data_IF_194996215168
#
_entry.id   IF_194996215168
#
_cell.length_a   1.000
_cell.length_b   1.000
_cell.length_c   1.000
_cell.angle_alpha   90.00
_cell.angle_beta   90.00
_cell.angle_gamma   90.00
#
_symmetry.space_group_name_H-M   'P 1'
#
loop_
_entity.id
_entity.type
_entity.pdbx_description
1 polymer ?
#
# COMPACT_ATOMS: atom_id res chain seq x y z
N UNK A 1 53.52 10.80 -14.05
CA UNK A 1 52.43 11.23 -14.97
C UNK A 1 51.08 10.21 -14.67
N UNK A 2 50.36 10.21 -13.75
CA UNK A 2 49.52 9.62 -13.56
C UNK A 2 48.34 9.82 -12.70
N UNK A 3 48.70 10.91 -12.17
CA UNK A 3 48.19 11.10 -10.27
C UNK A 3 46.74 12.32 -10.26
N UNK A 4 46.52 12.13 -11.84
CA UNK A 4 45.62 13.79 -11.57
C UNK A 4 44.38 13.71 -12.38
N UNK A 5 44.13 12.48 -12.94
CA UNK A 5 42.86 11.86 -13.76
C UNK A 5 41.79 11.03 -12.77
N UNK A 6 42.09 10.49 -11.57
CA UNK A 6 41.55 10.41 -10.45
C UNK A 6 40.29 10.94 -9.84
N UNK A 7 40.70 12.02 -9.73
CA UNK A 7 39.80 13.12 -8.94
C UNK A 7 39.15 13.67 -9.77
N UNK A 8 39.28 13.97 -11.27
CA UNK A 8 38.26 14.19 -12.08
C UNK A 8 36.97 13.25 -12.18
N UNK A 9 37.11 11.70 -12.18
CA UNK A 9 35.96 10.90 -12.36
C UNK A 9 35.37 10.81 -10.99
N UNK A 10 35.96 11.22 -10.02
CA UNK A 10 34.71 11.53 -8.78
C UNK A 10 34.37 12.63 -8.70
N UNK A 11 34.38 13.60 -9.15
CA UNK A 11 33.30 15.11 -9.27
C UNK A 11 32.34 14.81 -10.18
N UNK A 12 32.26 13.46 -11.52
CA UNK A 12 31.10 13.35 -12.42
C UNK A 12 30.13 12.99 -11.75
N UNK A 13 30.41 12.37 -10.50
CA UNK A 13 29.11 11.25 -10.22
C UNK A 13 28.14 12.57 -9.03
N UNK A 14 27.89 13.70 -9.64
CA UNK A 14 26.86 14.25 -8.56
C UNK A 14 25.28 13.48 -9.33
N UNK A 15 24.87 12.67 -8.13
CA UNK A 15 23.44 12.11 -8.14
C UNK A 15 22.72 13.23 -7.79
N UNK A 16 21.72 13.58 -9.02
CA UNK A 16 20.77 14.32 -8.80
C UNK A 16 20.14 14.13 -7.74
N UNK A 17 19.88 14.36 -6.57
CA UNK A 17 19.38 13.91 -5.58
C UNK A 17 17.84 14.49 -6.11
N UNK A 18 16.63 14.28 -6.87
CA UNK A 18 15.55 14.57 -6.75
C UNK A 18 15.11 15.28 -5.64
N UNK A 19 13.90 16.41 -5.76
CA UNK A 19 13.51 17.03 -4.65
C UNK A 19 12.76 16.14 -3.99
N UNK A 20 12.40 16.18 -2.94
CA UNK A 20 11.76 14.64 -2.30
C UNK A 20 10.25 15.27 -2.37
N UNK A 21 9.64 14.48 -2.58
CA UNK A 21 7.66 14.76 -3.17
C UNK A 21 7.28 15.44 -1.98
N UNK A 22 6.66 16.30 -2.32
CA UNK A 22 5.68 16.87 -1.10
C UNK A 22 5.10 15.93 -0.32
N UNK A 23 4.45 15.85 1.11
CA UNK A 23 3.47 14.68 1.42
C UNK A 23 2.14 14.93 0.69
N UNK A 24 1.40 15.86 -0.21
CA UNK A 24 0.53 15.73 -1.32
C UNK A 24 0.97 14.77 -1.84
N UNK A 25 2.21 15.05 -2.83
CA UNK A 25 1.91 14.14 -3.79
C UNK A 25 2.82 12.65 -3.74
N UNK A 26 3.25 12.83 -2.41
CA UNK A 26 3.21 10.85 -1.97
C UNK A 26 1.91 10.47 -1.81
N UNK A 27 1.04 11.33 -1.16
CA UNK A 27 -0.10 10.54 -1.01
C UNK A 27 -1.15 10.14 -1.91
N UNK A 28 -1.13 11.40 -3.14
CA UNK A 28 -1.76 11.07 -4.49
C UNK A 28 -1.07 9.74 -5.14
N UNK A 29 0.14 9.18 -4.81
CA UNK A 29 0.80 8.19 -5.25
C UNK A 29 0.07 6.75 -4.42
N UNK A 30 -0.39 6.81 -3.31
CA UNK A 30 -0.99 6.06 -2.24
C UNK A 30 -2.61 5.49 -2.55
N UNK A 31 -3.17 6.36 -3.30
CA UNK A 31 -4.62 6.14 -3.75
C UNK A 31 -5.56 5.95 -2.89
N UNK A 32 -5.34 6.86 -1.62
CA UNK A 32 -5.75 6.46 -0.60
C UNK A 32 -7.68 7.06 -0.29
N UNK A 33 -7.89 7.76 -1.57
CA UNK A 33 -9.02 7.69 -2.06
C UNK A 33 -9.87 6.90 -2.90
N UNK A 34 -10.76 5.88 -2.66
CA UNK A 34 -10.95 5.37 -4.07
C UNK A 34 -11.98 6.17 -4.39
N UNK A 35 -11.93 6.59 -6.17
CA UNK A 35 -12.51 7.19 -7.04
C UNK A 35 -13.32 6.35 -7.80
N UNK A 36 -13.13 4.52 -7.91
CA UNK A 36 -13.02 3.97 -8.32
C UNK A 36 -13.23 2.31 -7.67
N UNK A 37 -14.42 1.73 -8.19
CA UNK A 37 -13.84 0.00 -7.59
C UNK A 37 -12.82 -0.42 -7.72
N UNK A 38 -12.24 -1.40 -7.37
CA UNK A 38 -10.74 -2.27 -7.05
C UNK A 38 -11.39 -3.58 -8.21
N UNK A 39 -10.12 -3.86 -8.88
CA UNK A 39 -10.39 -5.05 -9.78
C UNK A 39 -10.61 -6.07 -9.32
N UNK A 40 -9.50 -6.27 -8.02
CA UNK A 40 -9.08 -7.69 -6.63
C UNK A 40 -8.72 -7.10 -6.22
N UNK A 41 -8.57 -8.05 -4.82
CA UNK A 41 -7.79 -7.92 -3.81
C UNK A 41 -6.43 -7.22 -3.75
N UNK A 42 -5.40 -7.25 -4.84
CA UNK A 42 -4.15 -6.65 -4.65
C UNK A 42 -4.10 -4.67 -4.96
N UNK A 43 -5.40 -4.53 -5.03
CA UNK A 43 -6.02 -3.04 -5.28
C UNK A 43 -6.47 -2.51 -3.81
N UNK A 44 -6.33 -3.73 -2.55
CA UNK A 44 -6.37 -3.33 -1.48
C UNK A 44 -6.02 -2.65 -0.67
N UNK A 45 -6.59 -1.57 0.36
CA UNK A 45 -6.38 -0.51 1.43
C UNK A 45 -5.48 -1.38 2.71
N UNK A 46 -5.14 -1.24 2.84
CA UNK A 46 -4.20 -1.98 4.34
C UNK A 46 -4.58 -0.73 5.57
N UNK A 47 -5.66 -1.41 6.69
CA UNK A 47 -6.30 -0.50 7.07
C UNK A 47 -5.23 -1.30 8.86
N UNK A 48 -4.77 -0.29 9.73
CA UNK A 48 -4.45 -0.89 11.02
C UNK A 48 -5.31 -0.72 12.01
N UNK A 49 -5.59 -1.42 12.72
CA UNK A 49 -6.54 -1.46 14.06
C UNK A 49 -5.36 -1.36 15.09
N UNK A 50 -6.16 -1.60 16.42
CA UNK A 50 -5.17 -1.46 17.58
C UNK A 50 -4.98 -3.05 18.14
N UNK A 51 -4.09 -2.82 18.99
CA UNK A 51 -3.67 -4.18 19.53
C UNK A 51 -3.37 -5.36 18.73
N UNK A 52 -2.76 -5.46 17.67
CA UNK A 52 -2.33 -6.15 16.64
C UNK A 52 -3.67 -6.51 15.83
N UNK A 53 -4.65 -5.99 15.74
CA UNK A 53 -5.80 -6.24 14.77
C UNK A 53 -5.58 -5.61 13.30
N UNK A 54 -5.74 -5.61 12.15
CA UNK A 54 -5.87 -5.31 10.80
C UNK A 54 -6.74 -5.92 9.84
N UNK A 55 -6.59 -5.33 9.00
CA UNK A 55 -7.08 -6.01 7.23
C UNK A 55 -6.60 -5.26 6.07
N UNK A 56 -7.06 -6.03 5.10
CA UNK A 56 -6.88 -5.57 3.32
C UNK A 56 -8.08 -5.47 2.95
N UNK A 57 -8.59 -4.37 2.58
CA UNK A 57 -10.01 -3.76 2.54
C UNK A 57 -9.98 -3.69 1.04
N UNK A 58 -11.28 -3.68 0.33
CA UNK A 58 -11.29 -3.33 -1.22
C UNK A 58 -12.69 -3.35 -1.18
N UNK A 59 -13.32 -2.77 -2.13
CA UNK A 59 -14.31 -2.74 -2.78
C UNK A 59 -14.86 -2.90 -4.32
N UNK A 60 -15.28 -4.20 -4.05
CA UNK A 60 -15.60 -4.57 -5.81
C UNK A 60 -17.00 -4.89 -6.04
N UNK A 61 -17.64 -5.10 -7.14
CA UNK A 61 -18.76 -5.85 -7.50
C UNK A 61 -19.98 -4.98 -6.32
N UNK A 62 -19.88 -4.15 -6.06
CA UNK A 62 -21.03 -3.85 -5.01
C UNK A 62 -21.24 -4.28 -3.32
N UNK A 63 -19.77 -4.70 -3.16
CA UNK A 63 -19.36 -5.47 -2.00
C UNK A 63 -18.51 -4.64 -1.27
N UNK A 64 -17.92 -4.83 0.00
CA UNK A 64 -16.80 -4.32 0.39
C UNK A 64 -16.45 -5.87 0.86
N UNK A 65 -14.58 -6.37 0.72
CA UNK A 65 -14.33 -7.06 0.63
C UNK A 65 -13.66 -6.70 1.79
N UNK A 66 -12.66 -7.92 2.76
CA UNK A 66 -12.28 -7.37 3.87
C UNK A 66 -10.96 -8.95 4.39
N UNK A 67 -9.78 -9.50 3.77
CA UNK A 67 -8.96 -10.16 4.60
C UNK A 67 -8.53 -9.77 5.70
N UNK A 68 -9.36 -10.12 7.29
CA UNK A 68 -8.39 -9.58 8.53
C UNK A 68 -7.37 -10.56 8.93
N UNK A 69 -6.84 -9.91 9.51
CA UNK A 69 -4.90 -9.89 10.05
C UNK A 69 -5.40 -9.60 11.42
N UNK A 70 -4.24 -10.88 12.02
CA UNK A 70 -3.57 -10.67 13.43
C UNK A 70 -1.97 -10.22 13.43
N UNK A 71 -1.41 -9.47 14.49
CA UNK A 71 0.07 -9.95 13.96
C UNK A 71 0.86 -10.89 14.83
N UNK A 72 -0.33 -11.47 15.62
CA UNK A 72 -0.17 -13.07 16.18
C UNK A 72 -0.93 -14.28 15.20
N UNK A 73 -0.96 -14.21 13.90
CA UNK A 73 -1.29 -15.00 13.37
C UNK A 73 -0.43 -16.13 12.62
N UNK A 74 0.45 -16.24 13.64
CA UNK A 74 1.31 -17.25 12.60
C UNK A 74 0.91 -18.69 12.47
N UNK A 75 1.23 -19.34 11.25
CA UNK A 75 0.84 -20.96 11.34
C UNK A 75 2.25 -21.50 12.04
N UNK A 76 2.29 -23.28 11.82
CA UNK A 76 3.35 -23.63 12.58
C UNK A 76 4.56 -23.84 12.07
N UNK A 77 4.86 -23.01 10.03
CA UNK A 77 5.77 -22.48 9.64
C UNK A 77 6.45 -21.32 9.58
N UNK A 78 5.78 -20.72 11.06
CA UNK A 78 6.13 -19.15 11.08
C UNK A 78 5.74 -18.01 10.01
N UNK A 79 4.88 -18.61 9.09
CA UNK A 79 4.24 -17.46 7.89
C UNK A 79 2.81 -16.88 8.23
N UNK A 80 2.75 -15.56 9.04
CA UNK A 80 1.87 -14.88 8.81
C UNK A 80 1.17 -14.93 7.97
N UNK A 81 -0.06 -15.48 8.25
CA UNK A 81 -1.55 -15.66 7.44
C UNK A 81 -2.43 -14.94 7.99
N UNK A 82 -3.79 -14.27 6.80
CA UNK A 82 -4.91 -13.90 6.95
C UNK A 82 -5.86 -14.76 7.72
N UNK A 83 -6.34 -14.23 8.63
CA UNK A 83 -7.21 -15.50 9.93
C UNK A 83 -8.85 -15.30 9.50
N UNK A 84 -9.21 -14.62 8.16
CA UNK A 84 -9.84 -14.88 7.80
C UNK A 84 -10.85 -14.03 6.47
N UNK A 85 -11.70 -14.05 5.90
CA UNK A 85 -11.83 -13.41 4.41
C UNK A 85 -13.33 -12.45 5.33
N UNK A 86 -13.97 -12.02 4.87
CA UNK A 86 -15.15 -11.51 5.16
C UNK A 86 -15.69 -10.71 4.21
N UNK A 87 -17.04 -10.47 3.88
CA UNK A 87 -17.83 -9.69 2.57
C UNK A 87 -18.68 -8.85 3.63
N UNK A 88 -18.92 -7.30 3.26
CA UNK A 88 -20.01 -6.89 3.84
C UNK A 88 -20.73 -6.21 2.58
N UNK A 89 -22.20 -6.66 2.44
CA UNK A 89 -23.42 -6.08 1.46
C UNK A 89 -23.99 -5.12 2.60
N UNK A 90 -23.49 -3.83 1.76
CA UNK A 90 -24.73 -2.94 2.71
C UNK A 90 -25.78 -2.50 1.45
N UNK A 91 -26.80 -3.10 1.82
CA UNK A 91 -28.45 -2.54 1.06
C UNK A 91 -28.28 -1.14 0.74
N UNK A 92 -28.57 -0.51 -0.55
CA UNK A 92 -28.58 0.38 -1.37
C UNK A 92 -27.08 1.42 -1.15
N UNK A 93 -26.61 0.58 -0.35
CA UNK A 93 -24.79 1.66 -0.58
C UNK A 93 -24.73 1.38 -2.26
N UNK A 94 -24.66 2.86 -2.92
CA UNK A 94 -23.78 2.78 -4.75
C UNK A 94 -22.75 3.75 -4.34
N UNK A 95 -21.52 3.21 -4.16
CA UNK A 95 -20.79 3.78 -4.27
C UNK A 95 -20.00 4.02 -5.48
N UNK A 96 -19.62 5.27 -6.03
CA UNK A 96 -19.34 5.92 -7.20
C UNK A 96 -20.06 5.91 -8.76
N UNK A 97 -21.79 6.50 -7.87
CA UNK A 97 -22.33 6.73 -8.80
C UNK A 97 -22.23 8.19 -8.10
N UNK A 98 -21.25 9.29 -8.59
CA UNK A 98 -21.61 10.38 -8.77
C UNK A 98 -21.79 11.08 -10.40
#
# INVERSE_FOLDING_TARGET
>A
MAHTWVLALLMAGAVQLDAADSPEQMLGRCKVTWNSPSRDAFDSMPLSGTRGSGANVWFSEGALYFYLGHNGAYDADEVLRKIGALTLMVPGLELFKL
#
